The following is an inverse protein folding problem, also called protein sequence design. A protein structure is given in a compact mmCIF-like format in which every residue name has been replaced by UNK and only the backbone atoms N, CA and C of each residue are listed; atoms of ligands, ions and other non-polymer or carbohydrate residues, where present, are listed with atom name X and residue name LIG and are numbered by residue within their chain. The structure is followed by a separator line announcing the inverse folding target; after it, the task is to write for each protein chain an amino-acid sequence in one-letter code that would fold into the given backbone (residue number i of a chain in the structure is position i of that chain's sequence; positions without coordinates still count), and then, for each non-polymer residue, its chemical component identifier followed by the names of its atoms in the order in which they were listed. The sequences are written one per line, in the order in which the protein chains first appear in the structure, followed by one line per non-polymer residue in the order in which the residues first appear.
data_IF_140191202540
#
_entry.id   IF_140191202540
#
_cell.length_a   1.000
_cell.length_b   1.000
_cell.length_c   1.000
_cell.angle_alpha   90.00
_cell.angle_beta   90.00
_cell.angle_gamma   90.00
#
_symmetry.space_group_name_H-M   'P 1'
#
loop_
_entity.id
_entity.type
_entity.pdbx_description
1 polymer ?
#
# COMPACT_ATOMS: atom_id res chain seq x y z
N UNK A 1 -3.03 7.65 6.89
CA UNK A 1 -3.51 8.22 8.89
C UNK A 1 -1.80 8.46 9.13
N UNK A 2 -1.16 6.91 9.11
CA UNK A 2 0.64 7.35 9.79
C UNK A 2 1.06 8.42 8.82
N UNK A 3 0.40 8.86 7.75
CA UNK A 3 1.62 9.43 7.06
C UNK A 3 1.40 10.90 7.13
N UNK A 4 -0.26 11.14 7.47
CA UNK A 4 -0.50 12.64 7.94
C UNK A 4 0.17 12.94 9.29
N UNK A 5 0.06 12.26 10.70
CA UNK A 5 0.69 12.29 11.46
C UNK A 5 2.75 12.81 11.57
N UNK A 6 2.73 11.74 10.61
CA UNK A 6 4.42 11.84 10.20
C UNK A 6 4.75 13.63 9.60
N UNK A 7 3.62 13.78 9.20
CA UNK A 7 3.56 15.22 8.07
C UNK A 7 3.71 16.85 9.15
N UNK A 8 2.94 16.53 10.17
CA UNK A 8 2.47 17.50 11.14
C UNK A 8 3.97 17.08 12.39
N UNK A 9 4.29 15.97 12.72
CA UNK A 9 5.52 15.53 13.68
C UNK A 9 6.89 16.40 12.87
N UNK A 10 6.99 16.31 11.97
CA UNK A 10 8.14 16.75 11.03
C UNK A 10 8.24 18.71 11.22
N UNK A 11 6.92 18.28 11.15
CA UNK A 11 7.02 20.25 11.63
C UNK A 11 7.16 20.88 13.25
N UNK A 12 7.50 19.77 14.15
CA UNK A 12 7.99 20.00 15.05
C UNK A 12 9.49 19.82 14.92
N UNK A 13 9.47 20.74 15.87
CA UNK A 13 11.42 20.40 16.02
C UNK A 13 12.02 19.65 16.79
N UNK A 14 11.73 18.70 16.91
CA UNK A 14 11.97 17.59 18.11
C UNK A 14 12.36 16.40 16.88
N UNK A 15 13.40 15.96 17.41
CA UNK A 15 13.69 14.89 16.73
C UNK A 15 13.21 13.60 17.18
N UNK A 16 13.27 13.56 18.33
CA UNK A 16 12.68 12.52 18.74
C UNK A 16 11.27 11.52 18.09
N UNK A 17 10.73 13.01 18.18
CA UNK A 17 8.59 12.47 17.07
C UNK A 17 9.06 12.16 15.85
N UNK A 18 9.82 12.68 15.34
CA UNK A 18 9.93 11.99 14.07
C UNK A 18 10.73 10.86 13.94
N UNK A 19 11.59 10.24 14.13
CA UNK A 19 12.38 8.61 14.63
C UNK A 19 11.47 7.78 14.76
N UNK A 20 10.30 8.40 16.04
CA UNK A 20 9.45 7.31 16.83
C UNK A 20 8.50 6.88 15.59
N UNK A 21 7.71 8.08 15.26
CA UNK A 21 7.07 8.46 13.65
C UNK A 21 7.54 7.67 12.67
N UNK A 22 8.99 7.76 12.13
CA UNK A 22 9.14 6.84 11.23
C UNK A 22 9.37 5.27 11.01
N UNK A 23 9.69 5.34 12.31
CA UNK A 23 10.10 3.85 13.21
C UNK A 23 8.11 3.18 12.59
N UNK A 24 7.25 3.82 13.15
CA UNK A 24 5.69 3.02 13.07
C UNK A 24 5.43 3.26 11.51
N UNK A 25 5.55 4.25 10.77
CA UNK A 25 5.31 4.20 9.38
C UNK A 25 6.21 2.99 8.61
N UNK A 26 7.20 3.08 8.90
CA UNK A 26 8.12 1.74 8.30
C UNK A 26 7.71 0.95 8.03
N UNK A 27 7.49 0.48 9.72
CA UNK A 27 6.89 -1.14 9.88
C UNK A 27 5.59 -1.01 9.46
N UNK A 28 4.64 -0.57 9.23
CA UNK A 28 3.28 -0.92 9.07
C UNK A 28 3.30 -1.08 7.29
N UNK A 29 4.35 0.15 6.87
CA UNK A 29 4.08 -0.05 5.49
C UNK A 29 4.92 -1.13 4.76
N UNK A 30 5.79 -1.80 5.26
CA UNK A 30 6.74 -2.88 5.18
C UNK A 30 5.60 -4.50 5.07
N UNK A 31 5.17 -3.96 6.27
CA UNK A 31 4.20 -4.94 6.93
C UNK A 31 2.97 -5.11 6.22
N UNK A 32 2.01 -4.28 5.33
CA UNK A 32 1.22 -4.08 4.68
C UNK A 32 1.39 -4.99 2.98
N UNK A 33 2.33 -5.01 2.63
CA UNK A 33 2.82 -5.87 1.08
C UNK A 33 2.76 -6.99 1.16
N UNK A 34 3.42 -7.90 2.19
CA UNK A 34 3.40 -8.82 2.03
C UNK A 34 2.16 -9.35 2.09
N UNK A 35 0.92 -9.13 3.14
CA UNK A 35 -0.59 -8.90 2.93
C UNK A 35 -1.16 -8.31 1.53
N UNK A 36 -0.64 -7.91 1.04
CA UNK A 36 -1.08 -7.56 -0.42
C UNK A 36 -0.79 -8.36 -1.48
N UNK A 37 0.46 -9.14 -1.44
CA UNK A 37 0.98 -10.46 -2.31
C UNK A 37 0.05 -11.54 -2.29
N UNK A 38 -0.63 -11.94 -0.94
CA UNK A 38 -1.42 -12.67 -0.60
C UNK A 38 -2.95 -12.58 -0.63
N UNK A 39 -3.29 -11.68 -0.60
CA UNK A 39 -4.58 -11.32 -0.87
C UNK A 39 -4.83 -11.23 -2.20
N UNK A 40 -3.92 -10.75 -3.31
CA UNK A 40 -4.22 -10.57 -5.52
C UNK A 40 -4.11 -12.27 -5.82
N UNK A 41 -2.91 -12.83 -4.72
CA UNK A 41 -3.06 -14.05 -5.48
C UNK A 41 -3.96 -15.42 -5.25
N UNK A 42 -5.10 -14.93 -4.00
CA UNK A 42 -6.14 -15.36 -3.65
C UNK A 42 -7.41 -14.71 -4.90
N UNK A 43 -7.17 -13.60 -4.70
CA UNK A 43 -8.40 -12.37 -6.07
C UNK A 43 -7.92 -13.61 -7.61
N UNK A 44 -6.67 -13.45 -7.53
CA UNK A 44 -6.59 -14.07 -9.25
C UNK A 44 -6.64 -15.54 -9.58
N UNK A 45 -6.97 -16.42 -8.40
CA UNK A 45 -7.00 -17.89 -8.38
C UNK A 45 -8.04 -17.79 -9.74
N UNK A 46 -7.33 -19.24 -10.61
CA UNK A 46 -6.21 -20.34 -10.21
C UNK A 46 -5.38 -19.16 -11.17
N UNK A 47 -4.81 -18.38 -11.18
CA UNK A 47 -3.21 -18.29 -11.36
C UNK A 47 -2.04 -17.99 -11.06
N UNK A 48 -1.03 -18.61 -11.25
CA UNK A 48 0.31 -18.85 -10.83
C UNK A 48 0.32 -17.76 -9.45
N UNK A 49 0.95 -17.92 -8.56
CA UNK A 49 1.05 -16.71 -7.51
C UNK A 49 2.72 -16.18 -7.91
N UNK A 50 3.89 -16.89 -8.78
CA UNK A 50 4.58 -16.06 -9.06
C UNK A 50 4.20 -14.84 -10.10
N UNK A 51 3.46 -15.09 -10.51
CA UNK A 51 2.63 -14.45 -12.30
C UNK A 51 2.45 -13.03 -11.40
N UNK A 52 1.13 -13.11 -10.32
CA UNK A 52 0.68 -12.19 -9.64
C UNK A 52 1.36 -11.55 -8.70
N UNK A 53 2.19 -11.51 -8.15
CA UNK A 53 3.48 -10.89 -7.50
C UNK A 53 4.14 -10.33 -8.54
N UNK A 54 4.66 -10.83 -9.27
CA UNK A 54 5.55 -10.41 -10.26
C UNK A 54 4.47 -9.10 -11.11
N UNK A 55 3.45 -9.25 -11.25
CA UNK A 55 3.06 -8.45 -12.13
C UNK A 55 2.42 -6.85 -10.94
N UNK A 56 2.27 -7.38 -10.08
CA UNK A 56 2.07 -6.31 -8.34
C UNK A 56 3.26 -5.38 -8.31
N UNK A 57 4.90 -5.99 -8.46
CA UNK A 57 5.89 -5.99 -7.67
C UNK A 57 6.36 -4.72 -9.36
N UNK A 58 5.76 -5.12 -10.55
CA UNK A 58 6.22 -4.31 -11.60
C UNK A 58 5.38 -2.99 -11.89
N UNK A 59 4.03 -3.26 -11.45
CA UNK A 59 3.03 -1.95 -11.37
C UNK A 59 3.52 -1.09 -10.07
N UNK A 60 3.94 -1.64 -8.87
CA UNK A 60 4.64 -1.13 -7.60
C UNK A 60 5.56 0.20 -8.18
N UNK A 61 6.73 -0.85 -9.30
CA UNK A 61 7.91 -0.53 -9.40
C UNK A 61 7.39 1.34 -10.37
N UNK A 62 6.80 1.17 -10.90
CA UNK A 62 6.46 1.85 -11.94
C UNK A 62 5.60 3.15 -11.43
N UNK A 63 4.69 3.02 -10.38
CA UNK A 63 4.57 4.01 -9.72
C UNK A 63 5.05 4.56 -8.99
N UNK A 64 5.99 3.99 -8.32
CA UNK A 64 7.05 4.67 -6.99
C UNK A 64 7.79 5.34 -7.76
N UNK A 65 8.35 5.29 -9.02
CA UNK A 65 9.32 5.64 -9.84
C UNK A 65 8.32 7.16 -10.09
N UNK A 66 7.31 6.91 -10.87
CA UNK A 66 6.61 8.00 -11.02
C UNK A 66 6.21 9.20 -9.67
N UNK A 67 5.89 8.43 -8.97
CA UNK A 67 5.43 9.34 -7.82
C UNK A 67 6.42 10.24 -6.73
N UNK A 68 7.77 9.54 -6.93
CA UNK A 68 9.18 9.83 -6.70
C UNK A 68 9.30 10.76 -7.30
N UNK A 69 9.41 10.60 -8.84
CA UNK A 69 9.96 11.84 -9.43
C UNK A 69 9.22 13.28 -9.75
N UNK A 70 7.86 12.68 -9.59
CA UNK A 70 6.65 13.88 -9.23
C UNK A 70 6.80 14.74 -7.59
N UNK A 71 7.30 13.93 -6.64
CA UNK A 71 7.33 14.30 -4.88
C UNK A 71 8.50 15.14 -4.81
N UNK A 72 10.03 14.74 -5.85
CA UNK A 72 11.31 15.27 -6.03
C UNK A 72 11.31 16.83 -6.59
N UNK A 73 10.02 16.77 -7.92
CA UNK A 73 9.97 18.37 -8.44
C UNK A 73 9.24 18.96 -7.48
N UNK A 74 8.11 18.54 -6.49
CA UNK A 74 7.38 19.19 -5.90
C UNK A 74 8.10 19.79 -4.50
N UNK A 75 9.51 19.09 -4.01
CA UNK A 75 10.35 19.41 -3.18
C UNK A 75 10.90 20.35 -3.46
N UNK A 76 11.92 20.62 -4.35
CA UNK A 76 12.44 21.30 -5.47
C UNK A 76 12.11 22.87 -5.89
N UNK A 77 10.92 22.84 -5.60
CA UNK A 77 10.16 23.67 -6.38
C UNK A 77 9.40 24.48 -5.31
N UNK A 78 9.05 23.75 -4.34
CA UNK A 78 8.08 24.33 -2.88
C UNK A 78 8.32 23.63 -2.05
N UNK A 79 7.11 22.96 -1.02
CA UNK A 79 7.81 23.00 0.67
C UNK A 79 7.44 21.64 1.17
N UNK A 80 8.42 21.12 2.00
CA UNK A 80 8.34 20.13 2.55
C UNK A 80 6.87 19.69 2.72
N UNK A 81 6.17 20.82 3.32
CA UNK A 81 4.68 20.46 3.72
C UNK A 81 3.96 20.24 2.73
N UNK A 82 4.03 20.61 1.51
CA UNK A 82 3.01 20.91 0.46
C UNK A 82 3.79 18.95 -0.25
N UNK A 83 4.69 18.44 -0.76
CA UNK A 83 5.24 17.27 -0.94
C UNK A 83 5.40 15.85 0.18
N UNK A 84 4.58 16.50 1.44
CA UNK A 84 4.53 15.30 2.04
C UNK A 84 2.71 15.40 2.43
N UNK A 85 1.78 16.52 2.06
CA UNK A 85 0.48 16.60 1.95
C UNK A 85 0.07 15.95 0.40
N UNK A 86 0.79 15.83 -0.79
CA UNK A 86 1.10 14.82 -2.23
C UNK A 86 0.80 13.38 -1.91
N UNK A 87 2.01 13.18 -1.37
CA UNK A 87 2.42 11.56 -0.79
C UNK A 87 0.83 11.20 0.04
N UNK A 88 0.83 11.83 1.31
CA UNK A 88 -0.88 11.81 1.68
C UNK A 88 -1.83 11.27 1.07
N UNK A 89 -2.21 12.70 -0.08
CA UNK A 89 -3.85 12.36 -0.96
C UNK A 89 -3.52 11.24 -2.29
N UNK A 90 -2.34 10.78 -2.02
CA UNK A 90 -2.09 9.54 -2.94
C UNK A 90 -2.35 8.54 -2.34
N UNK A 91 -1.89 7.83 -0.90
CA UNK A 91 -2.10 7.31 0.11
C UNK A 91 -3.69 7.03 0.45
N UNK A 92 -4.09 8.11 0.30
CA UNK A 92 -5.89 7.98 0.62
C UNK A 92 -6.34 7.29 -0.81
N UNK A 93 -5.81 8.04 -1.93
CA UNK A 93 -6.91 7.68 -3.09
C UNK A 93 -6.53 6.09 -3.26
N UNK A 94 -5.37 5.64 -2.83
CA UNK A 94 -4.77 4.61 -3.04
C UNK A 94 -5.82 3.50 -2.08
N UNK A 95 -5.64 3.97 -0.90
CA UNK A 95 -6.96 3.27 0.43
C UNK A 95 -7.66 3.32 -0.10
N UNK A 96 -8.37 4.76 -0.79
CA UNK A 96 -10.53 4.57 -1.50
C UNK A 96 -10.01 3.07 -2.84
N UNK A 97 -9.25 3.55 -3.43
CA UNK A 97 -9.15 2.12 -4.65
C UNK A 97 -9.56 0.82 -4.26
N UNK A 98 -8.26 0.77 -2.91
CA UNK A 98 -8.50 -0.77 -2.21
C UNK A 98 -9.53 -0.76 -1.95
N UNK A 99 -10.46 -0.12 -1.08
CA UNK A 99 -11.76 -0.18 -0.81
C UNK A 99 -13.30 -0.67 -1.42
N UNK A 100 -13.02 -0.10 -2.73
CA UNK A 100 -13.82 -0.20 -3.91
C UNK A 100 -13.07 -2.06 -4.17
N UNK A 101 -12.06 -2.84 -4.29
CA UNK A 101 -12.31 -4.14 -4.47
C UNK A 101 -12.64 -4.85 -3.98
N UNK A 102 -13.90 -5.41 -4.56
CA UNK A 102 -14.82 -6.25 -3.92
C UNK A 102 -13.96 -7.54 -3.30
N UNK A 103 -14.45 -7.96 -2.20
CA UNK A 103 -13.37 -8.98 -1.64
C UNK A 103 -14.50 -10.17 -2.12
N UNK A 104 -14.54 -10.46 -3.08
CA UNK A 104 -14.84 -11.46 -3.96
C UNK A 104 -13.85 -12.82 -3.59
N UNK A 105 -13.84 -13.46 -2.91
CA UNK A 105 -13.08 -14.58 -2.19
C UNK A 105 -12.98 -15.76 -3.40
N UNK A 106 -12.90 -15.88 -4.47
CA UNK A 106 -12.65 -16.79 -5.43
C UNK A 106 -12.72 -17.73 -5.03
N UNK A 107 -11.32 -18.39 -4.18
CA UNK A 107 -11.17 -19.60 -3.52
C UNK A 107 -11.97 -19.84 -2.56
N UNK A 108 -12.71 -18.97 -1.41
CA UNK A 108 -13.77 -19.54 -0.61
C UNK A 108 -15.30 -20.16 -1.57
N UNK A 109 -15.78 -19.43 -2.70
CA UNK A 109 -16.57 -20.03 -2.88
C UNK A 109 -15.88 -21.30 -4.11
N UNK A 110 -15.03 -21.33 -4.25
CA UNK A 110 -14.66 -23.02 -4.71
C UNK A 110 -14.48 -23.71 -4.02
N UNK A 111 -14.15 -23.67 -3.16
CA UNK A 111 -14.44 -24.75 -1.78
C UNK A 111 -15.97 -24.85 -0.96
N UNK A 112 -16.81 -23.65 -1.11
CA UNK A 112 -18.49 -23.93 -0.92
C UNK A 112 -18.97 -24.83 -2.04
N UNK A 113 -18.00 -25.43 -2.91
CA UNK A 113 -19.23 -25.48 -4.50
C UNK A 113 -19.05 -27.47 -4.47
N UNK A 114 -18.07 -27.47 -3.86
CA UNK A 114 -17.49 -29.17 -3.27
C UNK A 114 -18.76 -29.43 -2.29
N UNK A 115 -19.43 -30.38 -2.72
CA UNK A 115 -19.87 -31.18 -2.01
C UNK A 115 -19.34 -31.68 -0.76
N UNK A 116 -19.49 -31.70 0.47
CA UNK A 116 -19.16 -32.42 1.24
C UNK A 116 -19.16 -34.00 1.25
N UNK A 117 -18.53 -34.62 0.67
CA UNK A 117 -18.37 -35.95 0.50
C UNK A 117 -17.72 -36.44 1.62
N UNK A 118 -18.16 -36.34 2.87
CA UNK A 118 -17.78 -37.21 4.13
C UNK A 118 -17.70 -38.77 4.08
N UNK A 119 -16.60 -38.98 4.04
CA UNK A 119 -16.23 -40.36 4.36
C UNK A 119 -16.71 -40.78 6.18
#
# INVERSE_FOLDING_TARGET
MGMLLFTFLVNVEQMWYIYASSILLGFFMTGYLPIGFEFASELTFPVAEGTASGLLNASAQIFGIALTLCVGFILQYGNVLASNLTLTGFLIFGTFLTALIKSDLRRQRAHESIPCILP
#
